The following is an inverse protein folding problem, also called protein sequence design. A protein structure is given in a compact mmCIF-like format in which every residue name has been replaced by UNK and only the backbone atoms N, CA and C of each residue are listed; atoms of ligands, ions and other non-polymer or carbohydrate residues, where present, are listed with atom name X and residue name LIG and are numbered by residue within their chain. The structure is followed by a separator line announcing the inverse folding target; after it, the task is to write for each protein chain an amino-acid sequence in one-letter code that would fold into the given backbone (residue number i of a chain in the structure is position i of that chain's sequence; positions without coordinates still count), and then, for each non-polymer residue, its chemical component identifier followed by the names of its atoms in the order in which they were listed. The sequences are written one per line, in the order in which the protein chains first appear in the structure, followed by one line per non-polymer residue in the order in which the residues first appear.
data_IF_625646019010
#
_entry.id   IF_625646019010
#
_cell.length_a   1.000
_cell.length_b   1.000
_cell.length_c   1.000
_cell.angle_alpha   90.00
_cell.angle_beta   90.00
_cell.angle_gamma   90.00
#
_symmetry.space_group_name_H-M   'P 1'
#
loop_
_entity.id
_entity.type
_entity.pdbx_description
1 polymer ?
#
# COMPACT_ATOMS: atom_id res chain seq x y z
N UNK A 1 11.19 29.31 17.78
CA UNK A 1 12.18 28.68 18.49
C UNK A 1 11.90 27.61 18.69
N UNK A 2 13.03 26.56 18.04
CA UNK A 2 13.13 24.83 18.34
C UNK A 2 13.80 25.02 20.12
N UNK A 3 12.91 24.51 20.74
CA UNK A 3 13.56 24.15 22.19
C UNK A 3 13.59 22.42 22.07
N UNK A 4 14.33 21.06 21.55
CA UNK A 4 14.33 20.31 22.08
C UNK A 4 15.69 19.88 23.40
N UNK A 5 14.97 18.85 24.19
CA UNK A 5 15.66 18.02 25.13
C UNK A 5 16.40 16.41 24.71
N UNK A 6 17.42 16.60 25.46
CA UNK A 6 17.65 15.23 25.57
C UNK A 6 18.16 14.55 23.64
N UNK A 7 18.60 15.47 22.84
CA UNK A 7 18.72 14.88 21.51
C UNK A 7 20.35 14.27 21.77
N UNK A 8 20.28 13.36 20.83
CA UNK A 8 21.16 11.85 20.78
C UNK A 8 21.69 12.17 19.31
N UNK A 9 22.99 13.18 19.46
CA UNK A 9 24.12 13.35 18.28
C UNK A 9 25.17 12.15 18.04
N UNK A 10 25.84 12.14 16.93
CA UNK A 10 26.83 11.16 16.85
C UNK A 10 27.61 12.05 15.90
N UNK A 11 28.81 12.44 16.38
CA UNK A 11 29.79 13.04 15.24
C UNK A 11 30.13 12.26 14.19
N UNK A 12 30.55 12.34 13.05
CA UNK A 12 31.18 11.40 12.14
C UNK A 12 31.19 12.12 11.00
N UNK A 13 32.25 12.24 10.68
CA UNK A 13 33.08 12.94 9.46
C UNK A 13 32.73 12.63 8.33
N UNK A 14 32.18 11.39 7.83
CA UNK A 14 31.91 10.81 6.72
C UNK A 14 30.28 11.75 6.31
N UNK A 15 29.59 11.86 7.78
CA UNK A 15 28.22 12.13 7.72
C UNK A 15 27.84 13.89 8.48
N UNK A 16 28.35 15.14 8.43
CA UNK A 16 28.99 15.67 8.91
C UNK A 16 27.05 16.57 9.02
N UNK A 17 26.89 16.99 10.40
CA UNK A 17 25.86 17.20 11.03
C UNK A 17 24.91 19.02 10.24
N UNK A 18 23.78 19.11 9.62
CA UNK A 18 23.47 20.29 9.45
C UNK A 18 22.87 21.23 10.67
N UNK A 19 23.44 22.85 10.67
CA UNK A 19 23.67 23.65 9.82
C UNK A 19 25.40 23.28 9.58
N UNK A 20 26.33 23.34 8.42
CA UNK A 20 27.80 23.23 8.60
C UNK A 20 28.13 23.85 9.75
N UNK A 21 29.24 23.06 10.38
CA UNK A 21 30.24 23.68 11.04
C UNK A 21 29.51 23.22 12.83
N UNK A 22 28.19 22.62 12.52
CA UNK A 22 27.72 22.20 14.14
C UNK A 22 28.90 21.11 14.93
N UNK A 23 29.00 20.37 14.00
CA UNK A 23 29.79 19.53 14.31
C UNK A 23 31.93 19.47 14.96
N UNK A 24 32.11 21.16 14.68
CA UNK A 24 32.95 21.79 14.93
C UNK A 24 32.52 22.37 16.41
N UNK A 25 31.30 22.77 16.75
CA UNK A 25 31.33 23.53 17.59
C UNK A 25 30.94 22.53 18.75
N UNK A 26 30.28 21.36 18.22
CA UNK A 26 30.33 20.47 19.56
C UNK A 26 31.61 19.55 20.12
N UNK A 27 32.37 19.64 18.53
CA UNK A 27 33.60 18.64 19.04
C UNK A 27 34.10 19.54 20.38
N UNK A 28 34.59 18.40 21.38
CA UNK A 28 35.76 18.68 22.65
C UNK A 28 34.93 19.19 23.33
N UNK A 29 33.61 19.76 23.67
CA UNK A 29 32.66 19.50 24.74
C UNK A 29 32.57 18.75 25.73
N UNK A 30 32.41 18.84 26.47
CA UNK A 30 32.25 17.90 27.91
C UNK A 30 30.79 18.02 28.37
N UNK A 31 30.66 17.01 29.30
CA UNK A 31 29.54 16.35 29.80
C UNK A 31 29.11 17.68 30.98
N UNK A 32 27.90 18.40 30.56
CA UNK A 32 27.52 19.46 31.39
C UNK A 32 28.20 20.57 30.92
N UNK A 33 28.69 20.64 29.87
CA UNK A 33 29.52 22.10 29.28
C UNK A 33 28.14 23.02 28.78
N UNK A 34 27.97 23.92 28.45
CA UNK A 34 26.78 24.86 27.92
C UNK A 34 28.04 25.82 26.80
N UNK A 35 27.34 26.05 25.51
CA UNK A 35 28.15 26.81 24.52
C UNK A 35 27.04 27.50 23.52
N UNK A 36 27.28 29.13 23.40
CA UNK A 36 26.28 29.57 22.64
C UNK A 36 27.10 30.20 21.35
N UNK A 37 26.77 29.71 20.30
CA UNK A 37 27.16 30.31 19.24
C UNK A 37 26.11 30.30 17.81
N UNK A 38 26.81 30.53 16.42
CA UNK A 38 25.93 31.27 15.42
C UNK A 38 26.39 30.29 14.03
N UNK A 39 25.02 29.51 13.75
CA UNK A 39 25.32 29.04 12.12
C UNK A 39 24.37 29.39 11.29
N UNK A 40 25.07 29.40 10.08
CA UNK A 40 24.61 29.51 9.03
C UNK A 40 24.02 28.31 8.16
N UNK A 41 22.04 28.41 7.59
CA UNK A 41 22.20 27.14 6.50
C UNK A 41 22.80 28.06 4.84
N UNK A 42 23.05 26.66 3.63
CA UNK A 42 23.96 27.21 2.83
C UNK A 42 22.44 27.84 2.22
N UNK A 43 22.75 28.77 1.34
CA UNK A 43 21.75 29.54 0.29
C UNK A 43 21.36 28.10 -0.31
N UNK A 44 22.10 27.74 -0.83
CA UNK A 44 21.45 26.63 -2.08
C UNK A 44 20.84 25.42 -1.42
N UNK A 45 21.15 25.17 -0.55
CA UNK A 45 20.73 23.64 0.45
C UNK A 45 19.38 23.52 0.35
N UNK A 46 18.37 21.67 -0.11
CA UNK A 46 17.27 21.50 0.10
C UNK A 46 16.85 21.79 1.61
N UNK A 47 17.24 22.36 2.30
CA UNK A 47 16.83 22.75 3.92
C UNK A 47 15.88 23.68 3.98
N UNK A 48 14.68 23.66 4.68
CA UNK A 48 13.63 24.21 4.71
C UNK A 48 14.17 25.61 5.67
N UNK A 49 15.37 25.61 5.70
CA UNK A 49 16.20 26.66 6.63
C UNK A 49 17.17 27.47 5.96
N UNK A 50 17.34 27.03 4.23
CA UNK A 50 18.44 27.23 3.46
C UNK A 50 18.53 29.18 3.28
N UNK A 51 19.60 29.98 3.82
CA UNK A 51 19.85 30.77 3.69
C UNK A 51 19.37 31.76 5.20
N UNK A 52 18.97 31.25 5.84
CA UNK A 52 19.00 31.45 7.38
C UNK A 52 19.73 31.59 8.55
N UNK A 53 20.24 32.39 9.32
CA UNK A 53 21.08 32.19 10.85
C UNK A 53 20.10 31.75 12.02
N UNK A 54 20.65 31.21 12.72
CA UNK A 54 20.15 30.45 14.46
C UNK A 54 20.94 31.06 15.14
N UNK A 55 21.06 30.96 16.40
CA UNK A 55 21.64 31.12 17.18
C UNK A 55 21.25 29.66 18.11
N UNK A 56 22.48 29.11 18.19
CA UNK A 56 22.41 28.44 19.54
C UNK A 56 22.36 28.13 20.66
N UNK A 57 22.07 28.01 21.48
CA UNK A 57 22.37 27.17 23.14
C UNK A 57 22.76 25.99 23.17
N UNK A 58 23.72 25.22 23.55
CA UNK A 58 23.46 24.05 23.90
C UNK A 58 24.00 23.31 24.73
N UNK A 59 23.58 22.68 25.46
CA UNK A 59 23.75 21.99 26.94
C UNK A 59 24.67 20.41 26.38
N UNK A 60 25.66 20.07 26.80
CA UNK A 60 26.07 18.49 26.73
C UNK A 60 25.24 18.00 27.97
N UNK A 61 24.93 17.06 27.88
CA UNK A 61 24.04 16.10 29.01
C UNK A 61 25.49 15.57 29.34
N UNK A 62 25.17 14.42 28.34
CA UNK A 62 26.79 13.66 28.58
C UNK A 62 27.26 13.02 27.16
N UNK A 63 28.14 12.44 27.18
CA UNK A 63 29.71 12.25 26.36
C UNK A 63 29.62 10.75 25.90
N UNK A 64 29.90 10.30 25.00
CA UNK A 64 30.13 8.96 25.11
C UNK A 64 30.97 8.43 23.83
N UNK A 65 31.82 7.68 23.82
CA UNK A 65 32.65 7.29 22.64
C UNK A 65 32.32 6.51 22.03
N UNK A 66 31.78 6.42 20.45
CA UNK A 66 31.64 5.27 19.74
C UNK A 66 33.01 4.42 19.23
N UNK A 67 33.32 3.07 20.02
CA UNK A 67 34.02 2.86 18.93
C UNK A 67 33.73 1.84 18.16
N UNK A 68 34.07 1.86 17.01
CA UNK A 68 33.29 0.91 15.81
C UNK A 68 34.24 -0.43 16.02
N UNK A 69 33.62 -1.98 16.50
CA UNK A 69 34.44 -2.89 16.35
C UNK A 69 35.18 -3.34 15.33
N UNK A 70 36.44 -3.56 15.28
CA UNK A 70 36.75 -4.49 14.40
C UNK A 70 35.63 -5.30 13.38
N UNK A 71 36.26 -5.63 12.09
CA UNK A 71 35.33 -6.59 11.28
C UNK A 71 36.25 -7.54 11.86
N UNK A 72 35.64 -8.73 12.24
CA UNK A 72 36.34 -10.13 12.88
C UNK A 72 35.19 -10.85 13.27
N UNK A 73 35.57 -12.16 13.27
CA UNK A 73 34.43 -13.13 14.15
C UNK A 73 33.90 -12.80 15.19
N UNK A 74 34.23 -11.89 16.14
CA UNK A 74 33.76 -11.81 17.03
C UNK A 74 32.65 -10.64 17.00
N UNK A 75 32.58 -9.58 15.73
CA UNK A 75 31.77 -9.04 15.29
C UNK A 75 30.46 -9.75 14.86
N UNK A 76 30.61 -11.41 14.00
CA UNK A 76 29.62 -11.88 13.04
C UNK A 76 28.68 -12.55 14.81
N UNK A 77 29.47 -12.97 15.65
CA UNK A 77 28.58 -13.48 16.88
C UNK A 77 27.53 -12.58 17.54
N UNK A 78 28.44 -11.30 17.53
CA UNK A 78 27.57 -10.13 18.21
C UNK A 78 26.53 -9.90 17.50
N UNK A 79 26.29 -10.15 16.03
CA UNK A 79 25.49 -9.78 14.94
C UNK A 79 23.79 -10.73 15.12
N UNK A 80 24.76 -12.15 15.30
CA UNK A 80 23.62 -12.93 15.63
C UNK A 80 23.97 -14.02 15.67
N UNK A 81 23.43 -15.29 16.40
CA UNK A 81 23.97 -16.09 16.91
C UNK A 81 24.34 -17.43 15.96
N UNK A 82 23.95 -17.22 14.91
CA UNK A 82 23.78 -18.01 13.41
C UNK A 82 24.75 -17.54 12.77
N UNK A 83 25.18 -16.56 13.41
CA UNK A 83 26.65 -16.62 12.27
C UNK A 83 28.03 -16.44 13.06
N UNK A 84 28.59 -17.35 12.48
CA UNK A 84 29.67 -17.94 13.36
C UNK A 84 31.28 -17.13 12.77
N UNK A 85 31.33 -16.66 11.82
CA UNK A 85 32.30 -15.93 11.15
C UNK A 85 32.00 -14.83 10.13
N UNK A 86 32.92 -14.07 10.12
CA UNK A 86 32.60 -13.05 9.59
C UNK A 86 32.65 -13.41 7.77
N UNK A 87 32.59 -14.49 7.15
CA UNK A 87 32.53 -15.01 6.09
C UNK A 87 31.10 -15.50 6.41
N UNK A 88 30.57 -16.25 7.09
CA UNK A 88 28.99 -16.23 7.11
C UNK A 88 28.31 -15.27 7.36
N UNK A 89 28.72 -14.33 7.81
CA UNK A 89 28.04 -12.67 8.01
C UNK A 89 27.99 -12.00 6.49
N UNK A 90 29.35 -12.11 6.22
CA UNK A 90 29.22 -11.48 4.81
C UNK A 90 28.20 -11.91 3.62
N UNK A 91 28.34 -13.69 3.70
CA UNK A 91 27.20 -14.35 2.73
C UNK A 91 26.15 -14.37 2.75
N UNK A 92 25.20 -14.41 4.28
CA UNK A 92 23.89 -13.92 4.50
C UNK A 92 23.69 -12.37 4.45
N UNK A 93 24.30 -11.67 4.19
CA UNK A 93 24.15 -10.19 3.31
C UNK A 93 24.39 -9.84 2.46
N UNK A 94 25.03 -10.84 1.86
CA UNK A 94 24.85 -10.71 0.01
C UNK A 94 23.66 -11.72 -0.27
N UNK A 95 23.79 -12.47 0.07
CA UNK A 95 22.03 -13.31 0.16
C UNK A 95 21.00 -12.14 -0.12
N UNK A 96 21.09 -11.81 1.27
CA UNK A 96 19.70 -10.59 1.82
C UNK A 96 19.62 -9.55 0.48
N UNK A 97 21.01 -8.95 0.12
CA UNK A 97 20.96 -8.10 -0.83
C UNK A 97 20.24 -8.38 -2.05
N UNK A 98 20.92 -9.86 -2.89
CA UNK A 98 20.66 -10.21 -3.96
C UNK A 98 18.93 -10.57 -4.18
N UNK A 99 18.42 -10.60 -3.15
CA UNK A 99 16.78 -11.52 -2.70
C UNK A 99 16.28 -9.93 -2.95
N UNK A 100 16.95 -9.21 -2.02
CA UNK A 100 15.85 -7.39 -1.71
C UNK A 100 15.93 -6.79 -3.68
N UNK A 101 17.02 -6.93 -3.88
CA UNK A 101 17.42 -6.26 -5.54
C UNK A 101 16.91 -6.93 -6.46
N UNK A 102 16.90 -8.15 -6.65
CA UNK A 102 15.83 -9.48 -7.29
C UNK A 102 14.45 -8.66 -6.99
N UNK A 103 13.53 -8.91 -6.15
CA UNK A 103 12.25 -8.63 -5.60
C UNK A 103 12.39 -6.94 -6.54
N UNK A 104 13.11 -5.82 -6.13
CA UNK A 104 13.18 -4.41 -6.52
C UNK A 104 12.86 -4.16 -8.14
N UNK A 105 13.99 -5.33 -9.04
CA UNK A 105 14.21 -5.68 -10.11
C UNK A 105 12.79 -6.20 -10.70
N UNK A 106 12.17 -7.46 -9.75
CA UNK A 106 10.88 -7.28 -10.95
C UNK A 106 9.57 -6.70 -10.88
N UNK A 107 9.62 -5.82 -9.33
CA UNK A 107 9.14 -4.74 -9.26
C UNK A 107 8.71 -3.83 -10.38
N UNK A 108 10.40 -2.98 -10.46
CA UNK A 108 10.32 -2.20 -11.76
C UNK A 108 10.12 -3.05 -13.39
N UNK A 109 10.57 -4.66 -13.59
CA UNK A 109 10.39 -5.16 -14.76
C UNK A 109 8.38 -4.50 -14.84
N UNK A 110 7.84 -5.24 -13.88
CA UNK A 110 6.19 -5.17 -13.87
C UNK A 110 5.89 -3.99 -13.79
N UNK A 111 6.00 -3.08 -13.03
CA UNK A 111 5.65 -1.30 -13.71
C UNK A 111 5.79 -1.60 -15.14
N UNK A 112 6.64 -1.66 -15.65
CA UNK A 112 6.93 -1.00 -16.89
C UNK A 112 6.11 -2.13 -18.03
N UNK A 113 5.89 -2.93 -17.74
CA UNK A 113 4.76 -4.26 -18.58
C UNK A 113 3.61 -3.20 -18.61
N UNK A 114 3.44 -3.16 -17.03
CA UNK A 114 1.83 -2.63 -16.68
C UNK A 114 1.54 -1.06 -17.82
N UNK A 115 2.78 -0.61 -17.39
CA UNK A 115 2.61 1.28 -18.23
C UNK A 115 2.86 0.53 -19.78
N UNK A 116 3.24 -0.15 -20.37
CA UNK A 116 2.89 -0.17 -21.66
C UNK A 116 2.01 -1.01 -22.17
N UNK A 117 1.22 -1.79 -21.32
CA UNK A 117 -0.35 -2.46 -21.23
C UNK A 117 -1.19 -1.37 -21.42
N UNK A 118 -1.42 -0.42 -20.63
CA UNK A 118 -2.07 0.96 -20.79
C UNK A 118 -1.59 1.93 -21.67
N UNK A 119 -0.40 2.08 -21.66
CA UNK A 119 -0.01 2.71 -23.59
C UNK A 119 -0.99 2.70 -24.27
N UNK A 120 -1.06 1.12 -24.79
CA UNK A 120 -1.55 0.32 -25.62
C UNK A 120 -3.03 0.00 -25.78
N UNK A 121 -3.41 0.27 -24.67
CA UNK A 121 -5.04 0.23 -24.28
C UNK A 121 -6.11 1.62 -24.58
N UNK A 122 -6.80 1.09 -24.87
CA UNK A 122 -8.11 2.33 -24.87
C UNK A 122 -8.74 2.44 -23.53
N UNK A 123 -8.90 3.16 -22.93
CA UNK A 123 -9.25 3.72 -21.83
C UNK A 123 -10.35 4.31 -21.26
N UNK A 124 -11.86 3.91 -21.65
CA UNK A 124 -12.40 5.49 -21.12
C UNK A 124 -13.52 4.87 -19.61
N UNK A 125 -13.59 6.12 -18.77
CA UNK A 125 -13.57 6.07 -17.41
C UNK A 125 -14.58 7.05 -17.00
N UNK A 126 -15.44 6.94 -16.28
CA UNK A 126 -15.78 8.20 -15.71
C UNK A 126 -14.86 8.81 -14.40
N UNK A 127 -14.85 10.40 -14.14
CA UNK A 127 -14.07 10.84 -13.27
C UNK A 127 -13.99 9.99 -12.12
N UNK A 128 -15.33 9.42 -11.46
CA UNK A 128 -15.57 8.94 -10.35
C UNK A 128 -14.85 7.69 -9.87
N UNK A 129 -14.25 7.31 -10.86
CA UNK A 129 -13.19 5.89 -10.67
C UNK A 129 -11.84 6.63 -9.64
N UNK A 130 -11.38 7.78 -10.56
CA UNK A 130 -10.37 8.40 -9.78
C UNK A 130 -10.31 8.87 -8.37
N UNK A 131 -11.63 9.41 -8.19
CA UNK A 131 -12.08 9.69 -6.75
C UNK A 131 -12.15 8.50 -5.61
N UNK A 132 -12.60 7.53 -5.83
CA UNK A 132 -12.75 6.69 -5.08
C UNK A 132 -11.49 5.87 -5.23
N UNK A 133 -10.29 5.97 -5.99
CA UNK A 133 -8.78 5.33 -5.66
C UNK A 133 -8.53 6.45 -4.73
N UNK A 134 -8.40 7.91 -5.09
CA UNK A 134 -8.41 8.62 -4.22
C UNK A 134 -8.71 8.43 -2.81
N UNK A 135 -10.05 8.18 -2.42
CA UNK A 135 -10.23 7.74 -0.91
C UNK A 135 -9.62 6.87 -0.34
N UNK A 136 -9.95 5.38 -1.27
CA UNK A 136 -8.78 3.94 -0.50
C UNK A 136 -7.84 4.60 -0.52
N UNK A 137 -7.03 5.65 -1.01
CA UNK A 137 -5.23 5.33 -1.01
C UNK A 137 -5.39 6.15 0.60
N UNK A 138 -6.02 7.87 0.41
CA UNK A 138 -5.98 8.36 1.50
C UNK A 138 -6.72 7.59 3.12
N UNK A 139 -7.59 6.77 3.05
CA UNK A 139 -7.81 5.60 3.82
C UNK A 139 -6.75 4.58 4.03
N UNK A 140 -6.38 4.02 3.35
CA UNK A 140 -4.89 3.19 3.91
C UNK A 140 -3.49 4.09 4.50
N UNK A 141 -3.66 5.20 3.98
CA UNK A 141 -2.74 6.06 4.61
C UNK A 141 -2.88 6.71 6.30
N UNK A 142 -3.84 6.90 6.26
CA UNK A 142 -5.07 7.24 7.57
C UNK A 142 -4.60 6.02 8.50
N UNK A 143 -4.86 4.69 8.22
CA UNK A 143 -4.40 3.57 8.72
C UNK A 143 -3.25 3.35 9.02
N UNK A 144 -2.25 3.25 8.59
CA UNK A 144 -0.53 3.59 8.47
C UNK A 144 -0.35 4.37 9.29
N UNK A 145 -0.65 5.53 9.22
CA UNK A 145 -0.39 6.58 10.39
C UNK A 145 -0.60 6.12 11.53
N UNK A 146 -1.89 5.73 11.90
CA UNK A 146 -2.52 5.70 12.59
C UNK A 146 -1.63 3.99 13.48
N UNK A 147 -1.77 3.36 12.74
CA UNK A 147 -0.60 2.18 13.23
C UNK A 147 0.97 2.41 13.67
N UNK A 148 1.23 3.68 13.52
CA UNK A 148 2.34 3.90 14.00
C UNK A 148 2.32 5.04 14.79
N UNK A 149 1.19 5.14 15.72
CA UNK A 149 1.00 5.88 16.91
C UNK A 149 0.65 7.60 16.59
N UNK A 150 0.70 7.67 15.10
CA UNK A 150 0.33 9.18 14.93
C UNK A 150 -1.87 9.50 14.89
N UNK A 151 -2.02 10.99 15.11
CA UNK A 151 -3.50 11.12 14.72
C UNK A 151 -3.72 10.95 13.11
N UNK A 152 -3.26 9.66 12.53
CA UNK A 152 -3.85 9.36 11.20
C UNK A 152 -3.42 10.33 10.28
N UNK A 153 -4.25 10.91 9.05
CA UNK A 153 -3.89 11.91 8.00
C UNK A 153 -3.76 13.15 8.70
N UNK A 154 -5.03 13.37 10.01
CA UNK A 154 -4.37 14.90 10.58
C UNK A 154 -2.87 15.19 10.68
N UNK A 155 -2.22 14.01 11.31
CA UNK A 155 -1.26 14.46 12.24
C UNK A 155 0.07 15.21 10.48
N UNK A 156 -0.19 14.37 9.86
CA UNK A 156 0.63 14.63 7.80
C UNK A 156 0.34 15.93 7.40
N UNK A 157 -1.46 16.29 7.51
CA UNK A 157 -1.74 17.27 7.07
C UNK A 157 -0.76 18.37 7.87
N UNK A 158 -0.92 18.56 9.46
CA UNK A 158 -0.53 19.50 10.19
C UNK A 158 1.01 19.88 10.04
N UNK A 159 1.96 18.38 10.06
CA UNK A 159 3.18 18.47 9.91
C UNK A 159 3.25 19.46 8.41
N UNK A 160 3.06 18.45 7.28
CA UNK A 160 2.80 18.77 6.01
C UNK A 160 2.56 21.03 5.57
N UNK A 161 1.42 21.13 6.59
CA UNK A 161 1.22 22.68 6.31
C UNK A 161 0.19 22.44 5.12
N UNK A 162 -0.30 21.76 4.69
CA UNK A 162 -1.37 21.43 3.31
C UNK A 162 -2.70 20.48 3.99
N UNK A 163 -3.70 21.50 2.98
CA UNK A 163 -4.84 21.37 3.29
C UNK A 163 -5.55 19.95 2.88
N UNK A 164 -6.36 19.14 3.32
CA UNK A 164 -6.76 17.46 2.32
C UNK A 164 -6.90 17.84 0.83
N UNK A 165 -7.29 18.53 0.40
CA UNK A 165 -7.29 19.33 -1.09
C UNK A 165 -6.26 18.70 -1.61
N UNK A 166 -5.32 19.64 -1.34
CA UNK A 166 -3.95 20.03 -1.67
C UNK A 166 -2.94 18.62 -1.75
N UNK A 167 -3.40 17.78 -0.84
CA UNK A 167 -2.65 16.75 -0.68
C UNK A 167 -3.43 15.40 -2.03
N UNK A 168 -4.60 15.52 -1.78
CA UNK A 168 -5.48 14.86 -3.20
C UNK A 168 -4.71 15.17 -4.73
N UNK A 169 -4.90 16.76 -4.70
CA UNK A 169 -4.90 16.67 -5.93
C UNK A 169 -2.67 16.46 -6.38
N UNK A 170 -2.32 16.31 -5.01
CA UNK A 170 -0.82 15.95 -4.94
C UNK A 170 -0.79 14.76 -5.43
N UNK A 171 -1.63 13.64 -4.94
CA UNK A 171 -2.15 12.03 -5.10
C UNK A 171 -2.24 11.53 -6.13
N UNK A 172 -3.27 12.86 -6.90
CA UNK A 172 -3.79 12.51 -8.02
C UNK A 172 -3.19 11.71 -9.54
N UNK A 173 -1.72 11.98 -9.84
CA UNK A 173 -1.22 11.16 -10.61
C UNK A 173 -1.13 9.89 -10.52
N UNK A 174 -0.79 9.65 -9.14
CA UNK A 174 -1.05 8.31 -8.42
C UNK A 174 -2.04 8.00 -8.96
N UNK A 175 -3.03 8.04 -8.18
CA UNK A 175 -4.40 7.28 -8.77
C UNK A 175 -4.89 7.09 -9.42
N UNK A 176 -4.36 8.33 -10.52
CA UNK A 176 -4.88 7.52 -11.97
C UNK A 176 -4.27 6.70 -12.41
N UNK A 177 -2.66 6.58 -12.38
CA UNK A 177 -1.92 5.36 -12.76
C UNK A 177 -2.14 4.55 -12.00
N UNK A 178 -2.93 4.37 -10.72
CA UNK A 178 -2.95 3.20 -10.35
C UNK A 178 -4.75 2.56 -10.62
N UNK A 179 -5.24 3.47 -10.75
CA UNK A 179 -7.04 3.52 -11.39
C UNK A 179 -6.80 2.84 -12.78
N UNK A 180 -6.30 3.10 -13.82
CA UNK A 180 -5.77 2.55 -15.56
C UNK A 180 -5.25 1.33 -15.03
N UNK A 181 -3.87 0.81 -14.50
CA UNK A 181 -3.59 -0.33 -13.99
C UNK A 181 -4.72 -1.57 -13.53
N UNK A 182 -5.52 -1.10 -12.86
CA UNK A 182 -5.89 -2.18 -12.19
C UNK A 182 -7.32 -2.18 -13.05
N UNK A 183 -8.00 -0.69 -13.90
CA UNK A 183 -8.77 -1.50 -15.02
C UNK A 183 -8.42 -2.46 -16.08
N UNK A 184 -7.12 -2.18 -16.41
CA UNK A 184 -6.84 -3.06 -17.10
C UNK A 184 -6.51 -4.19 -17.16
N UNK A 185 -5.96 -4.41 -15.86
CA UNK A 185 -5.48 -6.00 -15.44
C UNK A 185 -7.17 -6.65 -15.33
N UNK A 186 -7.93 -5.57 -14.59
CA UNK A 186 -9.77 -6.33 -14.71
C UNK A 186 -9.96 -6.86 -15.69
N UNK A 187 -10.10 -6.37 -17.28
CA UNK A 187 -10.09 -6.64 -18.23
C UNK A 187 -9.23 -7.95 -18.71
N UNK A 188 -7.91 -7.99 -18.34
CA UNK A 188 -7.64 -9.28 -18.46
C UNK A 188 -7.72 -10.54 -18.22
N UNK A 189 -7.81 -10.47 -16.53
CA UNK A 189 -8.87 -11.03 -16.11
C UNK A 189 -9.69 -11.74 -17.08
N UNK A 190 -10.60 -10.91 -17.32
CA UNK A 190 -11.81 -11.44 -17.88
C UNK A 190 -11.69 -11.72 -19.35
N UNK A 191 -10.95 -11.49 -19.72
CA UNK A 191 -10.49 -11.81 -21.40
C UNK A 191 -10.27 -13.52 -21.71
N UNK A 192 -9.17 -13.21 -20.90
CA UNK A 192 -8.53 -14.44 -20.34
C UNK A 192 -9.00 -15.25 -19.36
N UNK A 193 -10.45 -15.45 -18.88
CA UNK A 193 -10.86 -16.31 -18.00
C UNK A 193 -10.89 -16.83 -17.19
N UNK A 194 -9.16 -16.06 -16.03
CA UNK A 194 -8.90 -16.21 -15.16
C UNK A 194 -9.40 -16.40 -13.72
N UNK A 195 -9.57 -17.44 -13.44
CA UNK A 195 -10.36 -18.17 -12.26
C UNK A 195 -9.63 -18.21 -11.67
N UNK A 196 -10.24 -18.17 -9.87
CA UNK A 196 -9.21 -18.31 -8.74
C UNK A 196 -9.44 -20.14 -8.13
N UNK A 197 -9.10 -20.78 -8.06
CA UNK A 197 -9.84 -22.04 -7.34
C UNK A 197 -9.03 -22.10 -6.36
N UNK A 198 -9.96 -23.22 -5.39
CA UNK A 198 -10.22 -23.24 -4.00
C UNK A 198 -9.18 -23.32 -3.39
N UNK A 199 -7.99 -23.98 -3.87
CA UNK A 199 -6.83 -24.08 -3.46
C UNK A 199 -5.95 -23.08 -3.62
N UNK A 200 -6.14 -22.36 -4.65
CA UNK A 200 -5.28 -20.84 -4.50
C UNK A 200 -5.47 -20.32 -3.29
N UNK A 201 -6.79 -20.65 -3.55
CA UNK A 201 -7.19 -19.17 -2.05
C UNK A 201 -7.19 -19.27 -0.79
N UNK A 202 -6.77 -21.11 -0.36
CA UNK A 202 -6.44 -21.42 0.19
C UNK A 202 -4.62 -21.22 0.49
N UNK A 203 -3.94 -22.00 -0.53
CA UNK A 203 -2.57 -21.36 -0.37
C UNK A 203 -2.21 -19.84 -0.01
N UNK A 204 -3.07 -18.84 -0.57
CA UNK A 204 -3.28 -17.50 -0.55
C UNK A 204 -3.30 -16.83 0.97
N UNK A 205 -4.32 -17.84 1.74
CA UNK A 205 -4.75 -17.32 3.18
C UNK A 205 -3.91 -18.03 4.34
N UNK A 206 -2.86 -18.90 3.39
CA UNK A 206 -1.93 -19.45 4.33
C UNK A 206 -0.71 -18.95 4.12
N UNK A 207 -0.40 -18.01 3.30
CA UNK A 207 0.86 -16.99 3.11
C UNK A 207 0.37 -15.73 3.64
N UNK A 208 -0.99 -15.16 4.02
CA UNK A 208 -1.13 -14.47 4.79
C UNK A 208 -1.35 -14.34 5.91
N UNK A 209 -1.80 -15.45 6.45
CA UNK A 209 -1.48 -15.59 7.97
C UNK A 209 -0.54 -16.09 8.51
N UNK A 210 0.67 -16.53 7.66
CA UNK A 210 1.91 -16.89 8.11
C UNK A 210 2.37 -17.77 8.30
N UNK A 211 1.75 -18.91 7.93
CA UNK A 211 1.32 -20.93 7.90
C UNK A 211 2.75 -21.03 8.02
N UNK A 212 3.43 -22.01 8.67
CA UNK A 212 5.40 -22.74 9.25
C UNK A 212 5.30 -23.78 7.71
N UNK A 213 6.47 -23.84 7.60
CA UNK A 213 6.75 -24.70 6.41
C UNK A 213 6.01 -26.03 6.20
N UNK A 214 5.52 -26.47 6.81
CA UNK A 214 4.42 -27.82 7.11
C UNK A 214 3.21 -26.95 6.30
N UNK A 215 2.95 -25.88 6.35
CA UNK A 215 1.63 -25.16 6.20
C UNK A 215 0.60 -25.24 6.96
N UNK A 216 1.13 -25.60 8.13
CA UNK A 216 -0.05 -25.06 9.61
C UNK A 216 -0.36 -24.33 9.48
N UNK A 217 -1.32 -23.23 10.16
CA UNK A 217 -1.45 -22.10 10.41
C UNK A 217 -1.69 -22.32 12.29
N UNK A 218 -0.78 -21.41 13.01
CA UNK A 218 -0.90 -21.18 14.52
C UNK A 218 -2.15 -20.58 14.90
N UNK A 219 -2.51 -21.34 16.20
CA UNK A 219 -3.37 -20.55 17.25
C UNK A 219 -3.96 -19.52 16.92
N UNK A 220 -3.18 -18.54 17.28
CA UNK A 220 -2.90 -16.96 16.97
C UNK A 220 -3.44 -16.02 15.49
N UNK A 221 -3.13 -17.17 14.64
CA UNK A 221 -3.68 -16.58 13.43
C UNK A 221 -5.18 -17.38 13.00
N UNK A 222 -5.55 -18.44 13.81
CA UNK A 222 -6.20 -19.49 13.14
C UNK A 222 -7.76 -18.64 13.29
N UNK A 223 -7.99 -17.51 13.78
CA UNK A 223 -9.30 -16.33 13.86
C UNK A 223 -8.73 -15.73 12.62
N UNK A 224 -8.15 -15.36 11.99
CA UNK A 224 -7.96 -14.48 10.85
C UNK A 224 -8.00 -15.27 9.75
N UNK A 225 -7.43 -16.50 9.59
CA UNK A 225 -7.88 -17.39 8.90
C UNK A 225 -9.27 -18.22 8.53
N UNK A 226 -9.75 -17.79 9.22
CA UNK A 226 -11.61 -17.74 9.42
C UNK A 226 -12.22 -16.76 8.91
N UNK A 227 -11.99 -15.84 9.33
CA UNK A 227 -12.15 -14.02 8.75
C UNK A 227 -11.96 -14.43 7.36
N UNK A 228 -10.90 -14.98 6.62
CA UNK A 228 -10.69 -14.47 5.36
C UNK A 228 -11.05 -15.50 4.14
N UNK A 229 -11.58 -16.73 4.97
CA UNK A 229 -12.24 -17.89 4.21
C UNK A 229 -13.77 -17.41 3.89
N UNK A 230 -14.36 -16.20 4.54
CA UNK A 230 -15.86 -15.95 4.01
C UNK A 230 -16.09 -14.30 4.43
N UNK A 231 -17.05 -14.01 3.47
CA UNK A 231 -17.61 -13.12 2.91
C UNK A 231 -16.61 -11.61 2.43
N UNK A 232 -16.61 -10.71 2.98
CA UNK A 232 -15.15 -9.97 2.33
C UNK A 232 -14.17 -10.27 2.78
N UNK A 233 -13.83 -10.99 3.63
CA UNK A 233 -12.17 -11.51 3.53
C UNK A 233 -12.34 -12.04 2.29
N UNK A 234 -13.04 -13.07 2.10
CA UNK A 234 -12.25 -14.23 0.75
C UNK A 234 -12.79 -13.04 -0.49
N UNK A 235 -13.41 -12.34 -0.22
CA UNK A 235 -13.41 -11.76 -1.71
C UNK A 235 -12.27 -10.90 -2.08
N UNK A 236 -11.73 -10.33 -0.88
CA UNK A 236 -10.60 -9.72 -0.74
C UNK A 236 -9.15 -10.94 -1.18
N UNK A 237 -9.25 -11.75 -0.85
CA UNK A 237 -8.07 -13.15 -1.41
C UNK A 237 -8.67 -13.32 -2.69
N UNK A 238 -9.65 -13.60 -2.99
CA UNK A 238 -10.02 -13.83 -4.92
C UNK A 238 -9.34 -13.06 -5.60
N UNK A 239 -9.88 -11.38 -5.36
CA UNK A 239 -9.20 -10.36 -6.09
C UNK A 239 -7.85 -10.41 -5.80
N UNK A 240 -6.77 -10.66 -4.93
CA UNK A 240 -5.48 -10.65 -5.06
C UNK A 240 -5.11 -11.95 -5.62
N UNK A 241 -5.35 -13.42 -5.76
CA UNK A 241 -4.89 -14.39 -6.72
C UNK A 241 -4.96 -14.44 -8.04
N UNK A 242 -6.59 -13.63 -8.39
CA UNK A 242 -6.79 -13.16 -9.97
C UNK A 242 -6.04 -12.28 -10.56
N UNK A 243 -5.53 -11.04 -9.56
CA UNK A 243 -4.33 -9.97 -9.92
C UNK A 243 -2.81 -10.71 -10.03
N UNK A 244 -2.69 -11.82 -9.06
CA UNK A 244 -1.23 -12.48 -9.14
C UNK A 244 -0.77 -12.93 -9.93
N UNK A 245 -2.20 -13.67 -10.91
CA UNK A 245 -2.41 -14.67 -11.99
C UNK A 245 -2.31 -14.29 -13.01
N UNK A 246 -2.95 -13.16 -13.38
CA UNK A 246 -2.82 -12.12 -14.52
C UNK A 246 -1.24 -11.59 -14.44
N UNK A 247 -0.80 -11.07 -14.02
CA UNK A 247 0.54 -10.50 -13.39
C UNK A 247 1.48 -11.86 -14.34
N UNK A 248 1.51 -13.13 -13.29
CA UNK A 248 1.68 -13.91 -13.95
C UNK A 248 1.92 -14.18 -15.28
N UNK A 249 0.68 -13.93 -15.68
CA UNK A 249 0.45 -14.19 -17.42
C UNK A 249 0.84 -13.12 -18.12
N UNK A 250 1.08 -11.80 -17.88
CA UNK A 250 1.73 -10.75 -18.58
C UNK A 250 2.65 -11.32 -18.08
N UNK A 251 3.81 -11.58 -17.28
CA UNK A 251 4.88 -11.75 -17.13
C UNK A 251 5.83 -12.59 -18.37
N UNK A 252 4.99 -13.71 -18.12
CA UNK A 252 5.47 -14.85 -18.89
C UNK A 252 5.21 -14.57 -20.62
N UNK A 253 4.27 -13.72 -20.92
CA UNK A 253 3.92 -13.21 -22.42
C UNK A 253 4.69 -12.22 -22.84
N UNK A 254 5.39 -11.07 -21.42
CA UNK A 254 6.60 -10.77 -22.07
C UNK A 254 8.04 -10.83 -22.23
N UNK A 255 8.00 -11.81 -21.44
CA UNK A 255 9.32 -12.40 -21.71
C UNK A 255 9.28 -13.49 -22.81
N UNK A 256 8.63 -13.99 -23.70
CA UNK A 256 8.29 -14.65 -24.58
C UNK A 256 8.07 -16.28 -24.16
N UNK A 257 7.78 -16.74 -22.80
CA UNK A 257 7.64 -18.19 -22.06
C UNK A 257 6.14 -18.20 -22.59
N UNK A 258 6.09 -19.34 -22.15
CA UNK A 258 4.94 -20.20 -22.75
C UNK A 258 3.81 -19.44 -21.43
N UNK A 259 2.51 -19.24 -21.80
CA UNK A 259 1.71 -18.79 -20.73
C UNK A 259 0.92 -19.90 -19.74
N UNK A 260 1.63 -19.47 -18.30
CA UNK A 260 0.46 -20.37 -17.14
C UNK A 260 -0.96 -20.68 -17.45
N UNK A 261 -1.41 -21.69 -17.77
CA UNK A 261 -2.79 -22.26 -17.68
C UNK A 261 -3.43 -22.31 -16.74
N UNK A 262 -4.49 -21.34 -16.88
CA UNK A 262 -5.22 -21.13 -15.29
C UNK A 262 -6.98 -21.32 -15.33
N UNK A 263 -7.66 -22.07 -16.76
CA UNK A 263 -8.33 -22.65 -16.74
C UNK A 263 -8.55 -24.18 -16.68
N UNK A 264 -9.26 -24.10 -15.61
CA UNK A 264 -9.83 -25.51 -14.78
C UNK A 264 -10.24 -26.51 -16.09
N UNK A 265 -10.07 -27.46 -16.54
CA UNK A 265 -10.39 -28.22 -17.69
C UNK A 265 -12.12 -28.96 -17.56
N UNK A 266 -12.34 -28.39 -16.20
CA UNK A 266 -14.20 -28.81 -15.56
C UNK A 266 -15.21 -27.82 -17.02
N UNK A 267 -14.21 -26.65 -17.78
CA UNK A 267 -15.31 -25.90 -18.58
C UNK A 267 -15.47 -26.61 -19.82
N UNK A 268 -14.80 -27.49 -20.34
CA UNK A 268 -15.11 -27.95 -21.88
C UNK A 268 -16.29 -29.17 -22.22
N UNK A 269 -16.69 -29.17 -21.31
CA UNK A 269 -18.20 -29.99 -21.34
C UNK A 269 -19.61 -29.97 -21.29
N UNK A 270 -19.67 -28.35 -20.77
CA UNK A 270 -20.70 -28.30 -20.65
C UNK A 270 -21.31 -27.41 -22.07
N UNK A 271 -20.69 -26.78 -23.07
CA UNK A 271 -21.05 -26.43 -24.34
C UNK A 271 -21.29 -26.97 -25.42
N UNK A 272 -21.21 -28.57 -25.55
CA UNK A 272 -21.58 -29.58 -26.60
C UNK A 272 -22.73 -30.09 -26.55
N UNK A 273 -23.95 -29.76 -25.70
CA UNK A 273 -25.00 -30.98 -25.61
C UNK A 273 -25.97 -30.14 -25.74
N UNK A 274 -26.39 -28.87 -26.42
CA UNK A 274 -27.56 -28.46 -26.26
C UNK A 274 -28.15 -27.89 -27.68
N UNK A 275 -27.90 -29.04 -28.82
CA UNK A 275 -28.50 -28.65 -29.74
C UNK A 275 -29.23 -29.58 -30.19
N UNK A 276 -30.59 -29.77 -30.35
CA UNK A 276 -31.90 -30.82 -30.94
C UNK A 276 -32.55 -31.24 -29.99
N UNK A 277 -33.51 -30.35 -29.38
CA UNK A 277 -35.22 -31.13 -30.06
C UNK A 277 -36.07 -30.31 -29.41
N UNK A 278 -37.09 -29.40 -29.64
CA UNK A 278 -38.24 -29.91 -30.19
C UNK A 278 -39.01 -28.39 -29.49
N UNK A 279 -39.82 -27.88 -30.93
CA UNK A 279 -40.81 -27.03 -31.37
C UNK A 279 -41.99 -27.72 -30.11
N UNK A 280 -42.46 -27.37 -29.37
CA UNK A 280 -43.90 -27.02 -29.73
C UNK A 280 -44.53 -25.91 -28.35
N UNK A 281 -45.40 -25.17 -29.39
CA UNK A 281 -45.94 -24.27 -28.41
C UNK A 281 -47.05 -24.73 -27.95
N UNK A 282 -48.04 -24.17 -26.73
CA UNK A 282 -49.34 -23.72 -27.00
C UNK A 282 -49.84 -22.85 -26.87
N UNK A 283 -50.74 -22.47 -27.79
CA UNK A 283 -51.74 -21.11 -27.69
C UNK A 283 -52.90 -21.51 -27.00
N UNK A 284 -53.05 -20.25 -26.30
CA UNK A 284 -54.33 -19.67 -25.84
C UNK A 284 -54.80 -20.05 -24.20
N UNK A 285 -55.55 -19.25 -23.69
CA UNK A 285 -56.25 -18.58 -23.62
C UNK A 285 -56.67 -17.17 -23.29
N UNK A 286 -57.15 -16.64 -23.40
CA UNK A 286 -57.80 -15.42 -22.90
C UNK A 286 -59.40 -15.61 -22.43
N UNK A 287 -59.28 -14.82 -20.78
CA UNK A 287 -60.92 -15.04 -20.69
C UNK A 287 -60.75 -13.15 -19.76
N UNK A 288 -61.76 -12.66 -19.79
CA UNK A 288 -62.06 -11.12 -19.68
C UNK A 288 -63.23 -11.30 -18.67
N UNK A 289 -63.23 -9.85 -18.06
CA UNK A 289 -64.22 -9.38 -17.17
C UNK A 289 -64.04 -9.01 -15.73
N UNK A 290 -64.26 -7.89 -15.38
CA UNK A 290 -65.01 -7.13 -14.42
C UNK A 290 -64.17 -6.54 -13.55
N UNK A 291 -63.73 -4.78 -13.55
CA UNK A 291 -64.68 -3.96 -13.27
C UNK A 291 -64.43 -3.80 -11.67
N UNK A 292 -64.45 -2.50 -11.56
CA UNK A 292 -65.06 -1.35 -10.73
C UNK A 292 -64.85 -1.07 -9.09
N UNK A 293 -64.32 -0.35 -8.83
CA UNK A 293 -64.90 0.83 -7.94
C UNK A 293 -63.37 1.69 -7.56
N UNK A 294 -63.22 3.01 -8.18
CA UNK A 294 -63.39 4.10 -7.42
C UNK A 294 -64.28 4.77 -5.96
N UNK A 295 -62.96 5.09 -4.64
CA UNK A 295 -63.14 6.09 -4.53
C UNK A 295 -62.25 7.03 -3.60
N UNK A 296 -62.34 7.98 -3.65
CA UNK A 296 -61.71 9.34 -3.49
C UNK A 296 -61.65 9.58 -1.86
N UNK A 297 -60.50 9.99 -1.47
CA UNK A 297 -61.06 11.01 -0.41
C UNK A 297 -59.21 11.94 -0.31
N UNK A 298 -59.84 12.93 -0.42
CA UNK A 298 -59.02 14.57 -0.57
C UNK A 298 -59.35 14.71 0.85
N UNK A 299 -57.69 14.98 1.87
CA UNK A 299 -57.98 15.84 2.88
C UNK A 299 -56.37 17.13 3.09
N UNK A 300 -56.61 17.84 2.53
CA UNK A 300 -55.71 19.15 2.80
C UNK A 300 -55.69 19.71 3.78
N UNK A 301 -54.92 20.33 4.25
CA UNK A 301 -54.86 20.71 5.77
C UNK A 301 -53.27 21.46 6.00
N UNK A 302 -52.97 22.47 5.34
CA UNK A 302 -53.00 23.85 5.48
C UNK A 302 -52.33 24.23 7.04
N UNK A 303 -51.01 25.51 6.88
CA UNK A 303 -50.97 26.13 7.62
C UNK A 303 -49.97 25.86 8.63
N UNK A 304 -49.08 26.32 9.65
CA UNK A 304 -48.77 27.79 9.24
C UNK A 304 -47.32 28.24 10.29
N UNK A 305 -46.82 29.36 9.21
CA UNK A 305 -45.89 29.81 9.90
C UNK A 305 -45.69 30.07 11.25
N UNK A 306 -44.43 30.16 11.85
CA UNK A 306 -43.57 31.04 12.61
C UNK A 306 -42.25 31.53 12.86
N UNK A 307 -41.72 32.72 12.08
CA UNK A 307 -40.71 33.45 12.76
C UNK A 307 -40.68 33.72 14.28
N UNK A 308 -39.17 33.38 14.68
CA UNK A 308 -38.80 34.57 15.25
C UNK A 308 -37.39 34.02 15.73
N UNK A 309 -36.53 35.43 15.97
CA UNK A 309 -35.12 35.64 16.35
C UNK A 309 -34.98 35.30 17.65
N UNK A 310 -34.05 35.02 17.68
CA UNK A 310 -33.00 35.95 18.94
C UNK A 310 -31.30 35.39 18.27
#
# INVERSE_FOLDING_TARGET
MLDETDWDVTLDEENPLEPAGLDRELLDMRAGEEKDFVLSWPAEGQSVYAGRQAQFHVKVNSVQSYEKPPLDDALAQLVGPDYTTLEDLKQAVRESLLEDEGKRAQGRYLDKVLDALVETSALDYPPAVIEDQLDAMMQDMDQRLRQFGLDGMNALLRQTKQSEDQYRDQMRPDAIKIAERNLVLSEVIKQEAIEATQEDIEQRIKQTVGADENGEISESSAELAEVLRYGAGRNMIVSQVLTDKAIALLQALARGEEPPSFTTESGAETLASTETEGAESPTAEVDDATEVTDDSEVVAGDSEVAEDAQ
#
